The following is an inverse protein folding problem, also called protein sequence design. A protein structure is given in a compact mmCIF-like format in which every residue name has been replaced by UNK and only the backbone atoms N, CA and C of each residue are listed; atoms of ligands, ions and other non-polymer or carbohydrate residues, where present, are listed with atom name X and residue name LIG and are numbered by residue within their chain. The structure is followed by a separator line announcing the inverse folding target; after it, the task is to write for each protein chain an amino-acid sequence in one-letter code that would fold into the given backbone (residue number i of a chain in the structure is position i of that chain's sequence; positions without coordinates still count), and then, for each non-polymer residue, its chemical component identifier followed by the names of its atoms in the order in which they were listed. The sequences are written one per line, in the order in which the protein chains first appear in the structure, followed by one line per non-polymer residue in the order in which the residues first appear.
data_IF_586182200157
#
_entry.id   IF_586182200157
#
_cell.length_a   1.000
_cell.length_b   1.000
_cell.length_c   1.000
_cell.angle_alpha   90.00
_cell.angle_beta   90.00
_cell.angle_gamma   90.00
#
_symmetry.space_group_name_H-M   'P 1'
#
loop_
_entity.id
_entity.type
_entity.pdbx_description
1 polymer ?
#
# COMPACT_ATOMS: atom_id res chain seq x y z
N UNK A 1 17.08 12.02 -4.02
CA UNK A 1 15.44 10.87 -4.79
C UNK A 1 14.92 11.69 -3.74
N UNK A 2 13.28 12.00 -4.30
CA UNK A 2 12.26 12.26 -3.76
C UNK A 2 12.35 11.49 -2.55
N UNK A 3 11.90 11.99 -1.37
CA UNK A 3 11.21 11.06 -0.46
C UNK A 3 9.92 11.01 -0.56
N UNK A 4 9.63 9.29 -0.08
CA UNK A 4 8.38 8.71 -0.27
C UNK A 4 7.38 8.73 1.13
N UNK A 5 6.59 9.47 1.73
CA UNK A 5 6.16 9.62 2.84
C UNK A 5 4.69 9.11 2.50
N UNK A 6 4.73 7.84 3.60
CA UNK A 6 3.61 6.91 3.08
C UNK A 6 2.10 6.74 4.33
N UNK A 7 1.19 6.99 3.51
CA UNK A 7 -0.37 6.75 4.48
C UNK A 7 -0.67 5.12 4.28
N UNK A 8 -0.82 4.84 5.48
CA UNK A 8 -1.16 2.96 5.73
C UNK A 8 -2.44 3.12 5.81
N UNK A 9 -3.63 2.57 5.12
CA UNK A 9 -4.45 2.15 5.06
C UNK A 9 -5.13 0.85 5.91
N UNK A 10 -5.71 0.75 6.93
CA UNK A 10 -5.33 -0.70 7.89
C UNK A 10 -4.11 -0.82 8.66
N UNK A 11 -4.51 -0.65 9.73
CA UNK A 11 -3.59 -0.88 11.08
C UNK A 11 -3.53 -2.47 11.55
N UNK A 12 -3.47 -3.70 10.83
CA UNK A 12 -3.98 -5.32 11.02
C UNK A 12 -2.73 -5.67 11.37
N UNK A 13 -2.54 -7.10 11.39
CA UNK A 13 -1.06 -7.64 12.02
C UNK A 13 0.23 -7.26 10.87
N UNK A 14 -0.50 -6.96 9.83
CA UNK A 14 0.47 -7.25 8.66
C UNK A 14 1.39 -6.20 8.41
N UNK A 15 0.37 -4.77 9.05
CA UNK A 15 1.01 -3.29 8.87
C UNK A 15 2.17 -3.28 10.65
N UNK A 16 1.50 -4.04 11.25
CA UNK A 16 1.83 -4.05 12.75
C UNK A 16 3.51 -5.40 12.72
N UNK A 17 3.22 -6.19 12.26
CA UNK A 17 4.46 -7.76 12.44
C UNK A 17 5.51 -7.75 11.00
N UNK A 18 4.49 -7.64 10.17
CA UNK A 18 5.35 -8.30 8.49
C UNK A 18 5.93 -6.55 7.99
N UNK A 19 5.17 -6.19 7.03
CA UNK A 19 5.21 -4.38 6.07
C UNK A 19 5.91 -3.76 6.73
N UNK A 20 5.05 -3.41 7.57
CA UNK A 20 4.94 -2.21 8.11
C UNK A 20 6.25 -1.38 8.70
N UNK A 21 7.28 -1.93 9.01
CA UNK A 21 8.61 -1.50 9.75
C UNK A 21 9.63 -1.44 8.63
N UNK A 22 9.73 -2.16 7.77
CA UNK A 22 10.14 -1.98 6.52
C UNK A 22 10.16 -0.69 5.73
N UNK A 23 8.78 -0.18 6.02
CA UNK A 23 8.95 1.42 4.92
C UNK A 23 9.57 2.49 5.69
N UNK A 24 9.71 2.49 7.12
CA UNK A 24 10.50 3.16 7.82
C UNK A 24 12.21 2.79 7.92
N UNK A 25 12.60 1.28 7.09
CA UNK A 25 14.07 0.93 7.56
C UNK A 25 14.84 1.51 6.28
N UNK A 26 13.67 1.84 5.22
CA UNK A 26 14.12 2.35 4.04
C UNK A 26 14.51 3.73 3.79
N UNK A 27 15.31 4.21 3.26
CA UNK A 27 16.36 5.62 3.41
C UNK A 27 15.48 5.98 2.21
N UNK A 28 14.80 7.42 2.74
CA UNK A 28 13.79 8.20 1.79
C UNK A 28 12.55 7.58 2.04
N UNK A 29 12.19 6.52 2.79
CA UNK A 29 10.84 6.48 3.02
C UNK A 29 10.67 6.16 4.59
N UNK A 30 9.36 6.84 4.72
CA UNK A 30 8.93 6.65 6.38
C UNK A 30 6.79 6.56 6.31
N UNK A 31 6.96 6.14 6.94
CA UNK A 31 4.81 6.50 7.50
C UNK A 31 4.97 7.32 8.46
N UNK A 32 3.64 8.48 7.88
CA UNK A 32 3.42 9.82 8.24
C UNK A 32 2.22 9.57 8.84
N UNK A 33 1.01 8.66 7.98
CA UNK A 33 -0.28 8.81 8.36
C UNK A 33 -0.97 7.31 8.85
N UNK A 34 -1.86 6.79 9.46
CA UNK A 34 -2.51 5.82 9.71
C UNK A 34 -3.92 5.46 9.41
N UNK A 35 -4.79 4.89 8.95
CA UNK A 35 -6.07 4.65 8.94
C UNK A 35 -6.35 3.54 9.50
N UNK A 36 -7.62 3.45 10.53
CA UNK A 36 -8.45 2.59 10.78
C UNK A 36 -9.44 2.86 11.05
N UNK A 37 -10.87 2.07 10.57
CA UNK A 37 -12.06 2.45 10.88
C UNK A 37 -12.80 2.33 12.21
N UNK A 38 -12.08 1.69 12.89
CA UNK A 38 -11.96 1.89 14.53
C UNK A 38 -11.10 3.10 14.81
N UNK A 39 -10.90 4.19 15.59
CA UNK A 39 -10.46 5.66 16.18
C UNK A 39 -9.47 5.06 17.65
N UNK A 40 -9.81 3.94 17.95
CA UNK A 40 -9.32 3.22 19.38
C UNK A 40 -8.24 2.73 18.67
N UNK A 41 -8.32 2.10 17.44
CA UNK A 41 -7.29 1.13 16.48
C UNK A 41 -6.03 1.91 15.90
N UNK A 42 -6.72 3.27 15.56
CA UNK A 42 -5.47 3.68 14.88
C UNK A 42 -4.81 4.97 15.70
N UNK A 43 -5.49 5.54 16.60
CA UNK A 43 -4.78 5.79 17.39
C UNK A 43 -3.57 5.27 18.07
N UNK A 44 -4.05 4.21 18.72
CA UNK A 44 -3.03 3.12 19.65
C UNK A 44 -2.45 2.08 18.40
N UNK A 45 -2.60 2.13 17.47
CA UNK A 45 -0.92 2.20 15.91
C UNK A 45 -0.43 3.12 15.86
N UNK A 46 -0.55 4.63 16.05
CA UNK A 46 0.15 5.40 15.93
C UNK A 46 0.87 5.76 16.82
N UNK A 47 0.27 5.83 18.00
CA UNK A 47 1.32 5.95 19.21
C UNK A 47 2.28 4.88 19.57
N UNK A 48 2.32 3.64 19.48
CA UNK A 48 3.10 2.39 19.04
C UNK A 48 4.06 2.37 18.07
N UNK A 49 4.11 3.03 17.28
CA UNK A 49 4.94 3.46 16.08
C UNK A 49 5.32 4.41 15.63
N UNK A 50 5.08 5.56 16.77
CA UNK A 50 5.54 7.29 16.63
C UNK A 50 4.78 7.95 15.44
N UNK A 51 3.98 7.18 14.83
CA UNK A 51 3.01 7.98 13.52
C UNK A 51 2.78 9.30 13.85
N UNK A 52 2.65 10.66 13.56
CA UNK A 52 2.17 11.81 13.45
C UNK A 52 0.92 11.75 13.90
N UNK A 53 0.38 10.99 12.59
CA UNK A 53 -1.23 10.96 12.24
C UNK A 53 -1.87 9.94 12.18
N UNK A 54 -3.00 10.38 12.62
CA UNK A 54 -4.07 9.05 12.38
C UNK A 54 -5.66 9.36 12.16
N UNK A 55 -6.20 8.71 11.44
CA UNK A 55 -7.66 9.13 10.44
C UNK A 55 -8.58 7.67 10.88
N UNK A 56 -9.83 8.29 10.89
CA UNK A 56 -10.80 6.93 10.32
C UNK A 56 -11.68 6.83 9.25
N UNK A 57 -11.14 7.82 8.55
CA UNK A 57 -11.48 7.83 6.99
C UNK A 57 -10.54 7.97 6.35
N UNK A 58 -10.58 7.23 5.05
CA UNK A 58 -9.57 6.94 4.30
C UNK A 58 -9.52 8.36 3.30
N UNK A 59 -10.58 8.35 3.07
CA UNK A 59 -10.41 10.24 2.31
C UNK A 59 -9.44 11.09 2.74
N UNK A 60 -9.77 11.41 3.89
CA UNK A 60 -9.29 12.06 4.74
C UNK A 60 -7.34 12.13 5.16
N UNK A 61 -6.85 10.34 5.21
CA UNK A 61 -6.01 10.39 4.91
C UNK A 61 -5.12 10.39 3.71
N UNK A 62 -6.19 10.12 2.45
CA UNK A 62 -6.00 10.29 0.43
C UNK A 62 -5.41 11.63 0.79
N UNK A 63 -6.35 12.54 1.11
CA UNK A 63 -5.94 13.64 1.03
C UNK A 63 -5.25 14.81 1.52
N UNK A 64 -4.23 14.55 2.77
CA UNK A 64 -3.06 14.65 3.64
C UNK A 64 -2.34 15.41 2.85
N UNK A 65 -1.79 16.38 2.97
CA UNK A 65 -0.99 16.69 1.39
C UNK A 65 0.60 16.37 2.16
N UNK A 66 0.64 16.17 3.08
CA UNK A 66 2.23 15.32 3.80
C UNK A 66 2.54 13.81 3.02
N UNK A 67 1.20 13.52 2.82
CA UNK A 67 1.36 11.99 2.52
C UNK A 67 1.37 11.70 0.72
N UNK A 68 2.26 11.19 0.41
CA UNK A 68 2.83 11.10 -1.26
C UNK A 68 2.58 9.60 -1.92
N UNK A 69 2.39 8.95 -1.24
CA UNK A 69 1.73 7.38 -1.27
C UNK A 69 1.11 6.68 0.05
N UNK A 70 0.18 5.67 -0.79
CA UNK A 70 -0.93 5.15 0.13
C UNK A 70 -0.29 3.76 0.24
N UNK A 71 -0.49 3.10 1.66
CA UNK A 71 0.19 1.22 1.27
C UNK A 71 -1.45 1.10 2.05
N UNK A 72 -2.43 -0.19 1.14
CA UNK A 72 -3.18 -0.41 1.49
C UNK A 72 -3.29 -2.40 2.21
N UNK A 73 -3.05 -2.40 3.34
CA UNK A 73 -3.09 -3.80 3.92
C UNK A 73 -4.64 -3.79 4.66
N UNK A 74 -5.73 -3.74 4.08
CA UNK A 74 -7.26 -3.89 4.57
C UNK A 74 -7.46 -5.84 4.07
N UNK A 75 -8.47 -6.01 4.12
CA UNK A 75 -9.17 -7.27 3.94
C UNK A 75 -9.44 -7.05 2.28
N UNK A 76 -8.98 -8.13 1.23
CA UNK A 76 -9.11 -7.80 -0.25
C UNK A 76 -9.94 -7.24 -0.59
N UNK A 77 -11.46 -7.65 0.25
CA UNK A 77 -12.48 -7.11 -0.55
C UNK A 77 -12.57 -5.14 -0.95
N UNK A 78 -11.87 -4.48 -0.01
CA UNK A 78 -12.12 -3.27 0.27
C UNK A 78 -10.70 -2.77 -0.68
N UNK A 79 -9.84 -3.64 -1.69
CA UNK A 79 -8.70 -3.21 -2.21
C UNK A 79 -9.00 -2.38 -3.28
N UNK A 80 -10.02 -2.91 -4.16
CA UNK A 80 -10.53 -1.98 -4.91
C UNK A 80 -10.90 -0.81 -4.95
N UNK A 81 -11.60 -0.96 -3.65
CA UNK A 81 -12.20 0.74 -3.41
C UNK A 81 -10.69 1.64 -2.80
N UNK A 82 -10.11 1.33 -2.06
CA UNK A 82 -8.96 2.07 -1.63
C UNK A 82 -8.41 2.46 -2.81
N UNK A 83 -7.89 1.48 -3.68
CA UNK A 83 -6.70 1.82 -4.30
C UNK A 83 -7.36 2.56 -5.71
N UNK A 84 -8.60 2.69 -6.10
CA UNK A 84 -9.46 3.58 -7.23
C UNK A 84 -9.21 5.33 -6.31
N UNK A 85 -9.80 5.14 -5.46
CA UNK A 85 -9.57 6.38 -4.67
C UNK A 85 -8.15 6.75 -4.39
N UNK A 86 -7.29 6.02 -3.92
CA UNK A 86 -6.20 6.66 -4.25
C UNK A 86 -5.84 7.19 -5.61
N UNK A 87 -5.49 6.80 -6.74
CA UNK A 87 -5.06 7.16 -7.73
C UNK A 87 -5.77 8.11 -8.42
N UNK A 88 -7.34 8.16 -8.35
CA UNK A 88 -7.85 9.25 -8.55
C UNK A 88 -7.89 10.56 -7.59
N UNK A 89 -7.02 10.71 -6.43
CA UNK A 89 -6.05 11.89 -5.79
C UNK A 89 -5.27 11.98 -6.51
N UNK A 90 -4.45 11.58 -7.46
CA UNK A 90 -3.09 11.59 -8.03
C UNK A 90 -2.03 10.63 -7.11
N UNK A 91 -2.32 9.77 -6.33
CA UNK A 91 -1.43 9.11 -5.13
C UNK A 91 -0.91 7.68 -6.02
N UNK A 92 0.34 7.74 -5.97
CA UNK A 92 0.42 5.85 -6.19
C UNK A 92 -0.17 4.94 -4.93
N UNK A 93 -0.34 3.88 -5.46
CA UNK A 93 -0.90 2.92 -4.52
C UNK A 93 0.21 1.46 -4.14
N UNK A 94 0.37 1.16 -3.14
CA UNK A 94 0.83 0.13 -2.64
C UNK A 94 -0.01 -1.10 -2.07
N UNK A 95 -0.87 -1.76 -2.76
CA UNK A 95 -1.56 -3.17 -2.23
C UNK A 95 -1.00 -4.15 -2.10
N UNK A 96 -1.68 -4.64 -0.86
CA UNK A 96 -1.20 -6.05 -0.16
C UNK A 96 -1.84 -7.25 -1.28
N UNK A 97 -0.97 -8.67 -1.10
CA UNK A 97 -2.07 -9.73 -2.13
C UNK A 97 -3.24 -10.00 -1.30
N UNK A 98 -3.76 -10.47 -2.50
CA UNK A 98 -4.10 -10.54 -3.62
C UNK A 98 -4.48 -8.88 -3.73
N UNK A 99 -4.42 -8.96 -5.38
CA UNK A 99 -4.92 -7.32 -5.85
C UNK A 99 -5.92 -7.26 -5.33
N UNK A 100 -6.86 -7.73 -5.70
CA UNK A 100 -8.17 -7.47 -5.26
C UNK A 100 -9.36 -9.45 -4.94
N UNK A 101 -10.42 -8.82 -4.55
CA UNK A 101 -11.10 -10.39 -4.16
C UNK A 101 -12.08 -10.66 -5.75
N UNK A 102 -11.88 -10.12 -6.63
CA UNK A 102 -12.27 -10.27 -7.97
C UNK A 102 -11.55 -9.94 -8.68
N UNK A 103 -11.36 -10.68 -10.43
CA UNK A 103 -11.11 -10.37 -11.50
C UNK A 103 -11.34 -8.75 -12.01
N UNK A 104 -12.80 -8.92 -11.64
CA UNK A 104 -13.74 -7.38 -11.99
C UNK A 104 -13.00 -6.41 -11.76
N UNK A 105 -12.38 -6.93 -10.34
CA UNK A 105 -12.45 -5.62 -9.44
C UNK A 105 -10.52 -5.00 -10.12
N UNK A 106 -9.64 -6.17 -10.39
CA UNK A 106 -8.37 -6.13 -11.17
C UNK A 106 -8.15 -5.58 -12.03
N UNK A 107 -9.50 -5.86 -13.33
CA UNK A 107 -9.33 -5.08 -14.08
C UNK A 107 -10.06 -3.87 -14.24
N UNK A 108 -11.04 -3.11 -12.99
CA UNK A 108 -10.97 -2.02 -12.86
C UNK A 108 -9.66 -0.93 -12.19
N UNK A 109 -9.03 -1.36 -11.17
CA UNK A 109 -7.76 -1.27 -10.69
C UNK A 109 -6.95 -1.19 -11.85
N UNK A 110 -6.66 -1.40 -12.96
CA UNK A 110 -5.66 -1.34 -13.77
C UNK A 110 -6.51 -0.33 -15.04
N UNK A 111 -7.78 -0.21 -14.99
CA UNK A 111 -8.32 0.46 -15.89
C UNK A 111 -8.12 2.21 -15.62
N UNK A 112 -8.12 2.44 -13.51
CA UNK A 112 -8.15 3.57 -13.56
C UNK A 112 -7.00 3.76 -13.38
N UNK A 113 -5.67 3.18 -13.42
CA UNK A 113 -4.31 3.11 -13.34
C UNK A 113 -4.31 3.95 -14.78
N UNK A 114 -4.52 3.50 -15.77
CA UNK A 114 -4.46 3.74 -17.22
C UNK A 114 -4.83 5.28 -17.57
N UNK A 115 -6.28 5.21 -17.04
CA UNK A 115 -6.83 6.40 -17.08
C UNK A 115 -6.39 8.13 -16.42
N UNK A 116 -5.65 7.37 -15.05
CA UNK A 116 -5.52 8.47 -14.28
C UNK A 116 -3.81 8.57 -14.57
N UNK A 117 -3.07 8.01 -15.10
CA UNK A 117 -1.53 7.83 -15.23
C UNK A 117 -0.57 7.48 -14.07
N UNK A 118 -1.34 7.20 -12.90
CA UNK A 118 -1.37 7.06 -11.29
C UNK A 118 -0.90 5.59 -11.41
N UNK A 119 0.63 4.92 -10.80
CA UNK A 119 0.85 3.52 -10.82
C UNK A 119 0.08 3.26 -9.81
N UNK A 120 -0.57 1.86 -10.40
CA UNK A 120 -0.99 1.10 -8.28
C UNK A 120 0.11 -0.43 -8.42
N UNK A 121 0.80 -1.04 -7.27
CA UNK A 121 1.79 -2.04 -7.06
C UNK A 121 0.70 -2.69 -6.37
N UNK A 122 1.39 -4.01 -6.65
CA UNK A 122 1.19 -5.07 -5.79
C UNK A 122 2.26 -5.85 -5.14
N UNK A 123 2.09 -5.91 -3.76
CA UNK A 123 2.92 -6.43 -2.74
C UNK A 123 3.28 -8.33 -3.09
N UNK A 124 3.67 -8.24 -4.28
CA UNK A 124 4.35 -9.62 -4.27
C UNK A 124 5.81 -9.75 -4.31
N UNK A 125 5.93 -9.60 -3.22
CA UNK A 125 7.31 -9.70 -2.17
C UNK A 125 8.25 -10.65 -2.58
N UNK A 126 8.20 -11.47 -2.79
CA UNK A 126 8.84 -12.93 -3.35
C UNK A 126 9.48 -12.69 -4.77
N UNK A 127 8.52 -11.81 -5.97
CA UNK A 127 9.10 -11.73 -6.90
C UNK A 127 10.43 -11.17 -6.76
N UNK A 128 10.96 -9.94 -6.08
CA UNK A 128 12.01 -10.47 -5.93
C UNK A 128 13.20 -10.39 -5.16
N UNK A 129 13.02 -11.67 -4.53
CA UNK A 129 13.85 -12.03 -3.43
C UNK A 129 14.95 -13.19 -4.72
N UNK A 130 16.19 -13.20 -4.19
CA UNK A 130 16.88 -13.87 -4.83
C UNK A 130 17.00 -14.98 -5.50
N UNK A 131 16.72 -15.84 -4.73
CA UNK A 131 16.17 -17.29 -5.31
C UNK A 131 14.81 -17.21 -6.26
N UNK A 132 13.75 -16.43 -6.18
CA UNK A 132 13.20 -16.66 -7.11
C UNK A 132 13.57 -15.93 -8.33
N UNK A 133 13.96 -14.36 -8.23
CA UNK A 133 14.69 -14.20 -9.38
C UNK A 133 15.67 -14.84 -10.29
N UNK A 134 16.89 -16.21 -9.86
CA UNK A 134 17.19 -17.14 -9.72
C UNK A 134 16.45 -17.87 -10.59
N UNK A 135 15.42 -18.57 -10.17
CA UNK A 135 14.38 -19.45 -10.81
C UNK A 135 13.76 -19.09 -12.09
N UNK A 136 13.62 -17.72 -12.26
CA UNK A 136 13.01 -16.77 -13.41
C UNK A 136 14.12 -16.95 -14.51
N UNK A 137 15.24 -16.29 -14.17
CA UNK A 137 16.69 -16.65 -15.42
C UNK A 137 16.88 -18.36 -15.87
N UNK A 138 16.74 -18.77 -15.12
CA UNK A 138 16.81 -20.36 -15.33
C UNK A 138 15.73 -20.89 -16.19
N UNK A 139 14.54 -20.47 -16.07
CA UNK A 139 13.05 -20.71 -16.60
C UNK A 139 13.38 -20.00 -17.93
N UNK A 140 14.09 -19.21 -17.96
CA UNK A 140 13.88 -17.88 -19.75
C UNK A 140 14.97 -18.63 -20.53
N UNK A 141 16.31 -19.44 -19.71
CA UNK A 141 17.05 -20.16 -20.47
C UNK A 141 16.54 -21.51 -21.09
N UNK A 142 15.84 -22.76 -20.62
CA UNK A 142 14.88 -23.73 -21.13
C UNK A 142 13.74 -23.16 -21.81
N UNK A 143 13.54 -22.20 -22.35
CA UNK A 143 12.17 -22.04 -23.44
C UNK A 143 12.53 -21.40 -24.31
#
# INVERSE_FOLDING_TARGET
MKEIVWGFIGCGEVTEKKSGPAFNEVSGSHVEAVMSRSEDKARSYAERHHIKKWYTDAQQLIDDPDVTAVYIATPPSSHATFAIMSMRSGKPCYVEKPLAASYEDCIRINRISEETGVPCFVAYYRRYLPYFKKVKELSLIHI
#
